data_IF_142738646710
#
_entry.id   IF_142738646710
#
_cell.length_a   1.000
_cell.length_b   1.000
_cell.length_c   1.000
_cell.angle_alpha   90.00
_cell.angle_beta   90.00
_cell.angle_gamma   90.00
#
_symmetry.space_group_name_H-M   'P 1'
#
loop_
_entity.id
_entity.type
_entity.pdbx_description
1 polymer ?
#
# COMPACT_ATOMS: atom_id res chain seq x y z
N UNK A 1 8.94 -3.34 -0.24
CA UNK A 1 9.06 -3.40 -1.43
C UNK A 1 9.23 -4.52 -2.55
N UNK A 2 8.82 -3.72 -3.64
CA UNK A 2 8.34 -5.29 -4.38
C UNK A 2 9.15 -4.67 -5.95
N UNK A 3 9.16 -5.62 -6.73
CA UNK A 3 9.96 -5.26 -8.14
C UNK A 3 8.49 -4.79 -9.17
N UNK A 4 8.52 -3.87 -9.91
CA UNK A 4 7.56 -3.77 -10.59
C UNK A 4 8.40 -3.18 -12.07
N UNK A 5 8.50 -3.92 -13.56
CA UNK A 5 8.99 -3.92 -14.89
C UNK A 5 10.42 -3.64 -14.45
N UNK A 6 11.17 -4.23 -13.52
CA UNK A 6 12.96 -4.86 -13.35
C UNK A 6 13.19 -3.35 -12.18
N UNK A 7 12.27 -2.57 -12.01
CA UNK A 7 12.60 -1.78 -10.84
C UNK A 7 12.08 -1.70 -9.46
N UNK A 8 12.79 -1.32 -8.36
CA UNK A 8 12.26 -1.62 -6.55
C UNK A 8 11.23 -0.60 -6.30
N UNK A 9 9.96 -0.72 -6.57
CA UNK A 9 8.93 0.42 -5.57
C UNK A 9 8.92 -0.03 -4.57
N UNK A 10 8.78 1.30 -4.09
CA UNK A 10 8.64 1.09 -2.29
C UNK A 10 7.30 1.67 -2.12
N UNK A 11 6.90 0.84 -0.73
CA UNK A 11 5.26 1.40 -0.27
C UNK A 11 5.68 2.02 0.78
N UNK A 12 4.54 2.89 1.29
CA UNK A 12 4.76 3.48 2.92
C UNK A 12 5.45 2.48 4.13
N UNK A 13 4.75 1.35 4.36
CA UNK A 13 5.62 0.88 5.26
C UNK A 13 6.97 0.12 4.84
N UNK A 14 7.83 0.38 3.87
CA UNK A 14 9.52 0.45 4.18
C UNK A 14 9.66 1.66 4.72
N UNK A 15 8.71 3.36 4.92
CA UNK A 15 9.20 3.95 5.38
C UNK A 15 9.51 3.83 7.25
N UNK A 16 8.64 3.02 7.60
CA UNK A 16 8.50 2.33 8.89
C UNK A 16 9.79 1.78 9.05
N UNK A 17 10.22 0.91 8.20
CA UNK A 17 11.37 -0.39 8.31
C UNK A 17 12.78 0.62 8.18
N UNK A 18 12.56 1.36 7.27
CA UNK A 18 13.31 2.32 7.05
C UNK A 18 14.19 3.40 8.51
N UNK A 19 12.81 3.79 9.28
CA UNK A 19 13.19 4.66 10.57
C UNK A 19 13.55 3.57 11.28
N UNK A 20 13.09 2.34 11.46
CA UNK A 20 13.22 1.56 12.57
C UNK A 20 14.94 1.03 12.16
N UNK A 21 15.34 0.58 11.09
CA UNK A 21 16.51 -0.07 10.82
C UNK A 21 16.34 0.41 9.28
N UNK A 22 17.51 1.61 8.96
CA UNK A 22 18.10 1.84 7.56
C UNK A 22 18.66 0.15 6.97
N UNK A 23 18.96 -0.22 7.37
CA UNK A 23 19.84 -1.77 6.55
C UNK A 23 18.87 -2.67 6.32
N UNK A 24 17.59 -2.75 7.13
CA UNK A 24 16.45 -3.37 7.01
C UNK A 24 16.01 -3.38 5.66
N UNK A 25 16.00 -2.49 5.25
CA UNK A 25 15.55 -1.29 3.67
C UNK A 25 16.28 -1.94 2.76
N UNK A 26 17.35 -1.91 2.75
CA UNK A 26 18.65 -2.54 2.09
C UNK A 26 18.53 -3.92 1.53
N UNK A 27 18.15 -4.37 2.98
CA UNK A 27 18.35 -6.26 2.73
C UNK A 27 17.27 -6.32 2.10
N UNK A 28 15.81 -5.83 2.65
CA UNK A 28 14.57 -6.30 1.47
C UNK A 28 15.07 -5.81 -0.26
N UNK A 29 15.28 -4.61 -0.36
CA UNK A 29 15.60 -3.73 -1.75
C UNK A 29 16.41 -5.32 -2.67
N UNK A 30 17.63 -6.12 -1.34
CA UNK A 30 18.10 -7.14 -2.38
C UNK A 30 17.73 -8.22 -2.34
N UNK A 31 17.22 -8.64 -1.66
CA UNK A 31 15.98 -9.38 -1.79
C UNK A 31 15.17 -10.11 -2.68
N UNK A 32 14.54 -8.75 -2.83
CA UNK A 32 13.59 -8.04 -4.07
C UNK A 32 14.50 -8.44 -5.39
N UNK A 33 15.62 -7.28 -5.61
CA UNK A 33 16.33 -7.63 -6.90
C UNK A 33 16.89 -8.69 -7.18
N UNK A 34 16.98 -9.90 -6.18
CA UNK A 34 17.75 -11.49 -6.55
C UNK A 34 16.38 -12.02 -7.38
N UNK A 35 15.24 -11.90 -6.39
CA UNK A 35 14.07 -12.28 -6.81
C UNK A 35 13.43 -13.67 -5.70
N UNK A 36 14.35 -13.48 -4.63
CA UNK A 36 14.36 -13.99 -3.20
C UNK A 36 12.42 -14.38 -2.65
N UNK A 37 12.21 -15.39 -2.27
CA UNK A 37 10.64 -15.45 -2.22
C UNK A 37 10.74 -14.99 -0.60
N UNK A 38 9.86 -14.05 -0.58
CA UNK A 38 9.31 -13.38 0.40
C UNK A 38 9.10 -14.75 1.92
N UNK A 39 9.48 -14.41 3.41
CA UNK A 39 9.40 -14.92 4.30
C UNK A 39 8.04 -15.42 4.10
N UNK A 40 8.02 -16.93 4.73
CA UNK A 40 6.58 -17.79 5.20
C UNK A 40 5.76 -16.69 6.25
N UNK A 41 4.27 -16.54 5.56
CA UNK A 41 3.69 -15.64 6.22
C UNK A 41 3.36 -16.47 7.63
N UNK A 42 3.62 -15.18 8.72
CA UNK A 42 3.10 -15.58 10.10
C UNK A 42 1.55 -15.34 10.26
N UNK A 43 0.91 -16.72 10.76
CA UNK A 43 -0.77 -16.70 10.98
C UNK A 43 -1.04 -15.49 11.78
N UNK A 44 0.04 -15.18 12.91
CA UNK A 44 0.01 -13.85 14.06
C UNK A 44 -0.29 -13.02 12.86
N UNK A 45 0.45 -12.47 12.16
CA UNK A 45 0.92 -11.12 11.40
C UNK A 45 -0.86 -11.39 10.17
N UNK A 46 -1.45 -12.10 10.11
CA UNK A 46 -2.51 -12.25 9.34
C UNK A 46 -3.61 -11.90 9.83
N UNK A 47 -3.93 -12.42 11.37
CA UNK A 47 -5.17 -12.02 11.99
C UNK A 47 -4.67 -10.62 12.25
N UNK A 48 -3.73 -9.52 12.58
CA UNK A 48 -3.49 -8.83 12.94
C UNK A 48 -3.58 -8.03 11.33
N UNK A 49 -3.17 -8.29 10.52
CA UNK A 49 -3.71 -7.66 8.69
C UNK A 49 -4.94 -7.92 8.57
N UNK A 50 -6.06 -8.87 8.93
CA UNK A 50 -7.56 -8.86 8.89
C UNK A 50 -7.95 -7.96 9.63
N UNK A 51 -7.69 -7.55 11.04
CA UNK A 51 -8.20 -7.11 12.27
C UNK A 51 -7.87 -5.85 11.43
N UNK A 52 -6.84 -5.15 10.83
CA UNK A 52 -6.44 -3.87 10.37
C UNK A 52 -7.67 -3.37 9.17
N UNK A 53 -7.85 -4.45 8.23
CA UNK A 53 -8.52 -4.47 6.91
C UNK A 53 -10.12 -4.10 7.53
N UNK A 54 -10.60 -4.93 8.35
CA UNK A 54 -11.94 -4.39 9.22
C UNK A 54 -12.06 -3.54 9.93
N UNK A 55 -11.13 -2.67 10.40
CA UNK A 55 -10.97 -1.61 10.88
C UNK A 55 -11.12 -0.10 9.94
N UNK A 56 -10.25 -0.77 8.87
CA UNK A 56 -10.54 0.10 7.62
C UNK A 56 -11.79 0.32 7.09
N UNK A 57 -12.37 -0.43 6.82
CA UNK A 57 -13.96 -0.62 6.36
C UNK A 57 -14.91 0.17 6.98
N UNK A 58 -14.52 -0.49 8.39
CA UNK A 58 -15.11 0.83 9.36
C UNK A 58 -15.04 1.95 9.50
N UNK A 59 -14.15 2.18 9.25
CA UNK A 59 -14.10 4.03 9.28
C UNK A 59 -14.47 4.63 7.99
N UNK A 60 -13.89 3.26 6.86
CA UNK A 60 -14.74 4.12 5.58
C UNK A 60 -16.03 4.75 5.83
N UNK A 61 -16.69 2.75 5.94
CA UNK A 61 -18.42 3.18 6.44
C UNK A 61 -19.38 4.38 7.10
N UNK A 62 -18.28 4.43 8.06
CA UNK A 62 -18.57 5.66 9.02
C UNK A 62 -18.31 7.07 8.46
N UNK A 63 -17.36 7.34 7.92
CA UNK A 63 -17.26 8.84 6.80
C UNK A 63 -17.90 8.60 5.62
N UNK A 64 -18.69 7.73 5.07
CA UNK A 64 -19.58 7.67 4.19
C UNK A 64 -21.00 8.43 4.63
N UNK A 65 -20.98 7.63 5.60
CA UNK A 65 -22.53 8.06 6.73
C UNK A 65 -22.41 8.92 6.94
N UNK A 66 -20.93 9.53 7.27
CA UNK A 66 -21.32 10.91 7.67
C UNK A 66 -21.47 12.00 6.88
N UNK A 67 -21.27 11.64 5.34
CA UNK A 67 -21.54 12.74 4.39
C UNK A 67 -20.37 13.21 3.89
N UNK A 68 -18.90 12.80 4.15
CA UNK A 68 -17.79 13.12 3.76
C UNK A 68 -17.76 12.32 2.26
N UNK A 69 -17.55 12.89 1.42
CA UNK A 69 -17.41 12.05 -0.36
C UNK A 69 -15.80 11.56 -0.04
N UNK A 70 -16.03 10.23 -0.30
CA UNK A 70 -14.73 9.49 -0.24
C UNK A 70 -14.46 8.95 -1.72
N UNK A 71 -13.25 8.92 -2.40
CA UNK A 71 -12.68 8.37 -3.63
C UNK A 71 -12.48 7.36 -3.52
N UNK A 72 -12.32 6.20 -4.11
CA UNK A 72 -11.97 4.48 -3.95
C UNK A 72 -11.07 4.69 -5.19
N UNK A 73 -9.84 3.91 -5.04
CA UNK A 73 -8.92 4.08 -5.59
C UNK A 73 -8.80 2.32 -5.86
N UNK A 74 -9.37 1.74 -6.97
CA UNK A 74 -9.09 0.53 -7.32
C UNK A 74 -7.58 -0.24 -7.39
N UNK A 75 -7.97 -1.34 -6.10
CA UNK A 75 -6.80 -2.36 -6.03
C UNK A 75 -6.72 -2.76 -7.23
N UNK A 76 -5.39 -2.76 -7.68
CA UNK A 76 -5.19 -3.55 -9.49
C UNK A 76 -4.51 -5.03 -8.87
N UNK A 77 -3.91 -5.61 -10.20
CA UNK A 77 -3.27 -6.50 -9.97
C UNK A 77 -2.02 -6.94 -9.64
N UNK A 78 -1.83 -5.24 -9.67
CA UNK A 78 -0.08 -5.07 -8.64
C UNK A 78 0.56 -5.16 -10.46
N UNK A 79 0.02 -4.54 -11.31
CA UNK A 79 0.49 -4.47 -12.49
C UNK A 79 1.34 -3.44 -12.52
N UNK A 80 2.16 -2.94 -13.75
CA UNK A 80 2.71 -1.30 -13.43
C UNK A 80 1.43 -0.58 -14.16
N UNK A 81 0.46 -0.93 -15.15
CA UNK A 81 -0.48 -0.29 -15.49
C UNK A 81 -1.00 -0.09 -14.68
N UNK A 82 -1.66 -0.83 -13.55
CA UNK A 82 -2.23 -0.76 -12.63
C UNK A 82 -1.91 0.33 -11.87
N UNK A 83 -0.78 0.50 -11.52
CA UNK A 83 -0.32 1.17 -10.68
C UNK A 83 -0.13 2.40 -11.07
N UNK A 84 0.20 2.97 -12.47
CA UNK A 84 -0.22 4.09 -13.23
C UNK A 84 -1.41 4.51 -12.52
N UNK A 85 -2.30 3.69 -13.22
CA UNK A 85 -3.60 4.05 -13.05
C UNK A 85 -3.98 4.44 -11.85
N UNK A 86 -4.04 3.96 -10.89
CA UNK A 86 -4.60 4.07 -9.32
C UNK A 86 -3.59 5.52 -8.85
N UNK A 87 -2.02 5.33 -9.31
CA UNK A 87 -1.89 6.66 -8.91
C UNK A 87 -2.20 7.99 -10.17
N UNK A 88 -2.73 8.08 -10.99
CA UNK A 88 -2.83 9.56 -11.84
C UNK A 88 -4.84 9.77 -11.32
N UNK A 89 -5.60 8.24 -10.79
CA UNK A 89 -6.93 8.88 -9.97
C UNK A 89 -6.55 9.60 -8.60
N UNK A 90 -5.47 9.23 -7.88
CA UNK A 90 -5.34 9.46 -6.76
C UNK A 90 -4.51 10.98 -6.94
N UNK A 91 -3.73 11.54 -7.85
CA UNK A 91 -3.70 12.76 -8.50
C UNK A 91 -4.57 13.62 -8.48
N UNK A 92 -5.33 13.06 -9.37
CA UNK A 92 -6.56 13.97 -10.07
C UNK A 92 -7.45 13.76 -8.92
N UNK A 93 -7.40 13.75 -7.81
CA UNK A 93 -8.64 13.82 -6.69
C UNK A 93 -7.87 14.70 -6.08
N UNK A 94 -6.46 14.71 -5.55
CA UNK A 94 -5.83 15.63 -5.02
C UNK A 94 -6.00 16.74 -5.66
N UNK A 95 -6.25 17.13 -6.70
CA UNK A 95 -6.06 18.26 -7.46
C UNK A 95 -7.39 19.42 -7.56
N UNK A 96 -8.41 17.97 -7.61
CA UNK A 96 -9.86 18.98 -7.44
C UNK A 96 -10.34 19.44 -6.17
N UNK A 97 -9.24 18.83 -5.13
CA UNK A 97 -9.77 19.40 -3.95
C UNK A 97 -10.65 18.81 -2.95
N UNK A 98 -11.33 17.67 -3.33
CA UNK A 98 -13.00 17.76 -2.84
C UNK A 98 -12.19 17.03 -1.48
N UNK A 99 -12.96 17.92 -0.46
CA UNK A 99 -12.76 18.14 0.70
C UNK A 99 -14.30 18.20 1.00
N UNK A 100 -14.98 16.92 1.88
CA UNK A 100 -16.41 17.20 2.11
C UNK A 100 -16.65 15.96 3.05
#
# INVERSE_FOLDING_TARGET
>A
VRLVEGRAVYAASDLNDYLACPHRVALNRRAVLRGDAPPEDDPAAEIIARKGREHELAVLRRLEGEGIAVVRVPEGDGSAAELVRAAEITRATMRSGERR
#
